data_IF_390984329648
#
_entry.id   IF_390984329648
#
_cell.length_a   1.000
_cell.length_b   1.000
_cell.length_c   1.000
_cell.angle_alpha   90.00
_cell.angle_beta   90.00
_cell.angle_gamma   90.00
#
_symmetry.space_group_name_H-M   'P 1'
#
loop_
_entity.id
_entity.type
_entity.pdbx_description
1 polymer ?
#
# COMPACT_ATOMS: atom_id res chain seq x y z
N UNK A 1 -13.69 15.69 6.76
CA UNK A 1 -12.41 16.17 7.39
C UNK A 1 -11.81 15.24 8.37
N UNK A 2 -12.22 14.99 9.41
CA UNK A 2 -11.88 14.61 10.66
C UNK A 2 -11.66 13.11 10.47
N UNK A 3 -12.47 12.10 9.90
CA UNK A 3 -12.70 10.81 9.46
C UNK A 3 -11.19 10.25 8.66
N UNK A 4 -10.56 11.42 7.87
CA UNK A 4 -9.89 11.48 6.93
C UNK A 4 -8.50 11.54 7.55
N UNK A 5 -8.43 12.72 8.44
CA UNK A 5 -6.90 12.45 9.56
C UNK A 5 -6.97 11.22 10.23
N UNK A 6 -8.10 10.46 11.12
CA UNK A 6 -7.76 9.95 11.89
C UNK A 6 -7.28 8.73 11.06
N UNK A 7 -8.06 8.15 9.70
CA UNK A 7 -7.51 7.07 8.85
C UNK A 7 -6.04 7.20 8.84
N UNK A 8 -5.41 8.64 8.18
CA UNK A 8 -3.89 8.44 7.65
C UNK A 8 -3.03 8.28 8.74
N UNK A 9 -3.79 8.65 10.19
CA UNK A 9 -2.94 8.38 11.61
C UNK A 9 -2.91 7.17 11.78
N UNK A 10 -4.18 6.26 11.07
CA UNK A 10 -3.63 4.71 11.95
C UNK A 10 -2.94 4.05 10.38
N UNK A 11 -2.35 4.65 9.18
CA UNK A 11 -2.22 3.77 8.16
C UNK A 11 -0.89 3.23 8.26
N UNK A 12 -0.23 1.98 8.29
CA UNK A 12 0.70 1.67 9.07
C UNK A 12 1.39 0.91 7.72
N UNK A 13 2.64 0.26 7.46
CA UNK A 13 3.31 -0.94 6.81
C UNK A 13 2.81 -2.06 7.34
N UNK A 14 2.43 -2.31 8.16
CA UNK A 14 1.22 -3.84 8.38
C UNK A 14 -0.30 -3.75 7.77
N UNK A 15 -0.44 -2.56 6.94
CA UNK A 15 -1.71 -2.97 6.76
C UNK A 15 -1.69 -2.36 5.37
N UNK A 16 -0.99 -2.50 4.22
CA UNK A 16 -0.75 -1.77 2.72
C UNK A 16 -1.92 -1.66 2.13
N UNK A 17 -2.69 -2.45 2.70
CA UNK A 17 -4.10 -2.44 1.37
C UNK A 17 -5.23 -0.83 2.19
N UNK A 18 -4.59 -0.38 3.31
CA UNK A 18 -5.01 0.87 3.56
C UNK A 18 -5.41 1.68 3.12
N UNK A 19 -6.43 2.79 2.40
CA UNK A 19 -7.24 3.81 1.99
C UNK A 19 -7.53 4.78 3.29
N UNK A 20 -7.19 5.96 2.43
CA UNK A 20 -8.36 6.94 3.08
C UNK A 20 -9.70 6.89 2.93
N UNK A 21 -10.30 7.42 3.63
CA UNK A 21 -12.08 7.55 3.18
C UNK A 21 -11.90 8.92 2.37
N UNK A 22 -12.88 8.93 1.33
CA UNK A 22 -13.03 10.23 0.44
C UNK A 22 -14.21 11.01 0.73
N UNK A 23 -14.52 12.07 0.86
CA UNK A 23 -16.16 12.70 1.31
C UNK A 23 -16.88 12.70 0.25
N UNK A 24 -17.95 12.84 0.67
CA UNK A 24 -19.10 12.88 -0.75
C UNK A 24 -18.80 13.71 -1.97
N UNK A 25 -18.20 14.90 -0.87
CA UNK A 25 -18.06 16.57 -1.98
C UNK A 25 -17.05 16.03 -2.60
N UNK A 26 -17.21 16.55 -4.11
CA UNK A 26 -15.87 16.50 -5.16
C UNK A 26 -15.64 17.58 -5.18
N UNK A 27 -14.56 18.06 -3.95
CA UNK A 27 -14.12 19.41 -3.52
C UNK A 27 -12.59 19.16 -3.70
N UNK A 28 -11.81 19.77 -3.62
CA UNK A 28 -10.08 20.05 -2.75
C UNK A 28 -9.55 18.84 -2.18
N UNK A 29 -10.60 18.55 -1.57
CA UNK A 29 -9.89 17.83 -0.50
C UNK A 29 -10.69 16.04 -1.27
N UNK A 30 -11.58 15.77 -1.73
CA UNK A 30 -11.85 14.63 -2.28
C UNK A 30 -10.99 14.65 -3.22
N UNK A 31 -10.26 15.61 -4.56
CA UNK A 31 -9.34 15.45 -5.16
C UNK A 31 -7.91 14.53 -4.35
N UNK A 32 -7.29 15.78 -3.41
CA UNK A 32 -6.11 15.51 -2.75
C UNK A 32 -6.62 14.39 -1.90
N UNK A 33 -7.60 13.64 -1.36
CA UNK A 33 -7.15 12.14 -1.08
C UNK A 33 -7.22 11.35 -1.80
N UNK A 34 -7.80 11.55 -3.19
CA UNK A 34 -7.39 10.34 -4.45
C UNK A 34 -5.99 10.42 -4.79
N UNK A 35 -5.21 11.42 -5.16
CA UNK A 35 -3.42 11.72 -4.97
C UNK A 35 -3.18 10.84 -4.01
N UNK A 36 -3.30 10.84 -2.65
CA UNK A 36 -3.04 9.93 -1.46
C UNK A 36 -3.31 8.70 -1.55
N UNK A 37 -4.44 8.31 -2.09
CA UNK A 37 -4.86 6.83 -2.41
C UNK A 37 -4.26 6.23 -3.35
N UNK A 38 -3.68 7.23 -4.21
CA UNK A 38 -3.02 6.53 -5.23
C UNK A 38 -1.47 6.35 -5.05
N UNK A 39 -0.90 7.32 -4.35
CA UNK A 39 0.38 7.13 -3.61
C UNK A 39 0.70 5.94 -2.99
N UNK A 40 -0.64 5.69 -1.95
CA UNK A 40 -0.67 4.24 -1.17
C UNK A 40 -0.85 3.23 -2.28
N UNK A 41 -1.12 3.38 -3.02
CA UNK A 41 -1.61 1.97 -4.16
C UNK A 41 0.25 1.79 -4.94
N UNK A 42 0.87 2.84 -5.02
CA UNK A 42 2.18 2.33 -5.61
C UNK A 42 2.89 2.13 -4.56
N UNK A 43 3.29 2.81 -3.55
CA UNK A 43 3.56 2.22 -2.12
C UNK A 43 3.37 0.81 -1.58
N UNK A 44 2.01 0.36 -2.16
CA UNK A 44 1.88 -0.99 -1.92
C UNK A 44 2.29 -2.18 -3.06
N UNK A 45 2.16 -1.93 -4.16
CA UNK A 45 3.05 -2.32 -5.33
C UNK A 45 4.47 -2.16 -5.24
N UNK A 46 5.49 -1.71 -4.84
CA UNK A 46 6.30 -1.73 -4.04
C UNK A 46 6.69 -2.46 -3.05
N UNK A 47 5.96 -3.09 -2.09
CA UNK A 47 6.37 -3.97 -1.13
C UNK A 47 5.77 -5.24 -1.27
N UNK A 48 4.94 -5.88 -2.24
CA UNK A 48 4.01 -6.63 -2.73
C UNK A 48 5.46 -7.31 -3.55
N UNK A 49 6.00 -6.48 -4.63
CA UNK A 49 7.43 -6.72 -5.31
C UNK A 49 8.46 -6.98 -4.71
N UNK A 50 8.71 -6.28 -3.45
CA UNK A 50 10.05 -6.49 -2.84
C UNK A 50 9.97 -7.89 -1.63
N UNK A 51 8.28 -8.67 -1.26
CA UNK A 51 7.90 -9.41 -0.53
C UNK A 51 8.26 -10.46 -2.01
N UNK A 52 7.40 -10.41 -3.23
CA UNK A 52 7.54 -11.53 -3.92
C UNK A 52 8.95 -12.26 -4.15
N UNK A 53 10.13 -10.89 -4.25
CA UNK A 53 11.48 -10.86 -4.99
C UNK A 53 12.65 -11.75 -3.48
N UNK A 54 11.79 -11.46 -2.50
CA UNK A 54 12.65 -12.00 -0.87
C UNK A 54 12.41 -13.48 -0.54
N UNK A 55 11.16 -13.93 -1.27
CA UNK A 55 9.97 -14.97 -1.17
C UNK A 55 11.25 -15.91 -2.18
N UNK A 56 11.45 -15.41 -3.87
CA UNK A 56 12.04 -16.18 -4.67
C UNK A 56 13.62 -16.60 -3.96
N UNK A 57 14.18 -15.71 -3.69
CA UNK A 57 15.56 -15.99 -3.73
C UNK A 57 15.48 -16.83 -2.00
N UNK A 58 14.55 -16.70 -1.34
CA UNK A 58 14.06 -17.92 -0.15
C UNK A 58 14.03 -19.27 -1.09
N UNK A 59 13.57 -19.21 -1.91
CA UNK A 59 12.74 -20.82 -2.82
C UNK A 59 13.95 -21.28 -3.53
N UNK A 60 15.18 -20.24 -3.69
CA UNK A 60 15.91 -20.38 -4.41
C UNK A 60 16.99 -21.33 -3.73
N UNK A 61 17.38 -20.72 -2.57
CA UNK A 61 18.61 -20.85 -1.43
C UNK A 61 17.86 -22.27 -0.64
N UNK A 62 16.41 -23.04 -0.96
CA UNK A 62 16.19 -24.24 -0.77
C UNK A 62 15.85 -25.43 -1.76
N UNK A 63 16.39 -24.72 -3.06
CA UNK A 63 16.08 -25.57 -4.01
C UNK A 63 17.66 -25.28 -4.98
N UNK A 64 18.72 -25.66 -4.42
CA UNK A 64 20.15 -25.46 -5.22
C UNK A 64 20.13 -26.73 -5.67
N UNK A 65 19.29 -27.60 -6.07
CA UNK A 65 19.90 -28.88 -6.96
C UNK A 65 18.86 -29.36 -7.55
N UNK A 66 17.55 -28.90 -8.19
CA UNK A 66 16.87 -29.52 -8.60
C UNK A 66 16.73 -29.72 -10.11
N UNK A 67 17.39 -28.91 -10.91
CA UNK A 67 17.25 -28.31 -12.33
C UNK A 67 18.90 -28.48 -13.02
#
# INVERSE_FOLDING_TARGET
MERMRIRAAGISATDPHARLPLPLARDEIRYLGTTFNDLLQRLQDALERERQFVSDAGHELRTPLAS
#
